data_IF_444500779018
#
_entry.id   IF_444500779018
#
_cell.length_a   1.000
_cell.length_b   1.000
_cell.length_c   1.000
_cell.angle_alpha   90.00
_cell.angle_beta   90.00
_cell.angle_gamma   90.00
#
_symmetry.space_group_name_H-M   'P 1'
#
loop_
_entity.id
_entity.type
_entity.pdbx_description
1 polymer ?
#
# COMPACT_ATOMS: atom_id res chain seq x y z
N UNK A 1 -12.95 -11.88 33.62
CA UNK A 1 -11.92 -11.68 34.45
C UNK A 1 -10.25 -12.40 34.70
N UNK A 2 -9.41 -11.48 34.95
CA UNK A 2 -8.11 -12.42 34.90
C UNK A 2 -7.54 -11.83 36.36
N UNK A 3 -7.18 -12.51 36.69
CA UNK A 3 -6.09 -12.44 38.19
C UNK A 3 -4.32 -12.27 38.41
N UNK A 4 -3.93 -11.96 38.85
CA UNK A 4 -2.43 -11.59 38.68
C UNK A 4 -1.95 -11.76 39.86
N UNK A 5 -0.63 -12.80 40.18
CA UNK A 5 -0.28 -12.35 41.37
C UNK A 5 1.41 -11.24 41.17
N UNK A 6 1.83 -11.33 42.64
CA UNK A 6 2.97 -10.08 42.76
C UNK A 6 3.71 -9.74 41.92
N UNK A 7 4.36 -11.23 40.85
CA UNK A 7 5.16 -11.22 40.25
C UNK A 7 4.70 -10.88 38.46
N UNK A 8 3.18 -10.36 38.60
CA UNK A 8 2.74 -9.92 37.12
C UNK A 8 2.07 -11.07 36.31
N UNK A 9 2.21 -12.31 36.50
CA UNK A 9 1.96 -13.22 36.29
C UNK A 9 0.35 -13.48 36.13
N UNK A 10 -0.37 -13.92 35.35
CA UNK A 10 -1.78 -14.46 35.08
C UNK A 10 -2.24 -15.52 35.95
N UNK A 11 -2.63 -15.41 37.09
CA UNK A 11 -2.93 -16.82 38.56
C UNK A 11 -4.29 -17.49 38.02
N UNK A 12 -5.53 -16.51 37.62
CA UNK A 12 -6.50 -17.24 37.04
C UNK A 12 -7.32 -16.62 35.69
N UNK A 13 -7.93 -16.76 35.05
CA UNK A 13 -8.81 -16.46 34.19
C UNK A 13 -10.04 -17.13 34.53
N UNK A 14 -10.78 -16.17 34.06
CA UNK A 14 -12.31 -16.83 34.24
C UNK A 14 -13.30 -15.50 33.24
N UNK A 15 -14.58 -16.24 32.81
CA UNK A 15 -14.92 -15.59 31.90
C UNK A 15 -15.77 -16.45 30.87
N UNK A 16 -16.60 -16.00 29.93
CA UNK A 16 -17.02 -16.73 28.91
C UNK A 16 -16.81 -15.58 27.89
N UNK A 17 -15.99 -15.21 26.56
CA UNK A 17 -15.70 -14.77 25.61
C UNK A 17 -16.69 -14.55 24.48
N UNK A 18 -17.73 -13.76 24.54
CA UNK A 18 -18.58 -13.70 23.75
C UNK A 18 -17.94 -12.99 22.18
N UNK A 19 -18.37 -13.58 21.25
CA UNK A 19 -18.80 -13.18 19.64
C UNK A 19 -19.74 -12.40 19.49
N UNK A 20 -20.20 -11.13 19.61
CA UNK A 20 -20.98 -10.58 18.99
C UNK A 20 -21.50 -10.25 17.49
N UNK A 21 -22.53 -10.78 17.38
CA UNK A 21 -23.28 -11.27 16.18
C UNK A 21 -24.14 -9.96 15.87
N UNK A 22 -24.17 -9.55 14.32
CA UNK A 22 -25.29 -9.10 13.83
C UNK A 22 -26.83 -9.98 13.64
N UNK A 23 -27.70 -9.62 13.41
CA UNK A 23 -29.15 -10.69 13.47
C UNK A 23 -29.20 -10.82 11.55
N UNK A 24 -28.37 -10.13 10.71
CA UNK A 24 -28.23 -10.67 9.60
C UNK A 24 -27.55 -11.79 9.01
N UNK A 25 -27.96 -12.81 8.53
CA UNK A 25 -27.22 -13.67 7.93
C UNK A 25 -26.98 -14.02 6.29
N UNK A 26 -26.12 -14.08 5.69
CA UNK A 26 -26.00 -14.35 4.19
C UNK A 26 -25.18 -15.44 3.61
N UNK A 27 -25.99 -15.97 2.89
CA UNK A 27 -24.84 -17.06 2.05
C UNK A 27 -25.35 -16.93 0.54
N UNK A 28 -24.80 -17.53 -0.38
CA UNK A 28 -24.36 -17.48 -1.79
C UNK A 28 -25.35 -18.35 -2.44
N UNK A 29 -26.48 -18.04 -3.45
CA UNK A 29 -27.08 -18.91 -4.14
C UNK A 29 -26.51 -19.32 -4.84
N UNK A 30 -27.37 -20.22 -5.94
CA UNK A 30 -27.16 -21.03 -7.20
C UNK A 30 -26.07 -20.32 -8.20
N UNK A 31 -26.69 -18.89 -8.20
CA UNK A 31 -25.89 -17.73 -9.01
C UNK A 31 -24.86 -17.03 -8.63
N UNK A 32 -24.71 -17.65 -7.38
CA UNK A 32 -23.54 -17.10 -6.98
C UNK A 32 -23.35 -15.53 -5.91
N UNK A 33 -24.56 -15.14 -6.10
CA UNK A 33 -25.25 -14.19 -5.12
C UNK A 33 -25.65 -13.99 -3.82
N UNK A 34 -25.01 -13.18 -2.70
CA UNK A 34 -25.31 -13.39 -1.22
C UNK A 34 -26.65 -12.54 -1.32
N UNK A 35 -27.52 -13.97 -0.91
CA UNK A 35 -28.62 -13.40 -0.26
C UNK A 35 -28.63 -13.93 0.83
N UNK A 36 -29.78 -13.33 1.76
CA UNK A 36 -30.07 -13.59 3.39
C UNK A 36 -30.91 -14.86 3.76
N UNK A 37 -30.50 -15.61 4.58
CA UNK A 37 -30.96 -17.09 4.53
C UNK A 37 -32.14 -16.43 5.88
N UNK A 38 -32.98 -17.33 4.92
CA UNK A 38 -34.69 -17.55 5.40
C UNK A 38 -35.32 -18.71 5.93
N UNK A 39 -36.11 -18.98 6.51
CA UNK A 39 -36.84 -19.83 6.81
C UNK A 39 -36.13 -20.99 8.07
N UNK A 40 -36.18 -22.11 7.78
CA UNK A 40 -35.73 -23.26 8.67
C UNK A 40 -34.14 -23.19 8.44
N UNK A 41 -33.55 -22.37 7.47
CA UNK A 41 -31.95 -22.55 7.37
C UNK A 41 -31.61 -20.79 8.31
N UNK A 42 -32.30 -20.16 8.97
CA UNK A 42 -32.13 -18.98 9.68
C UNK A 42 -32.54 -19.74 10.90
N UNK A 43 -33.80 -20.35 11.15
CA UNK A 43 -34.25 -20.69 12.37
C UNK A 43 -32.84 -21.76 12.88
N UNK A 44 -32.05 -22.48 12.34
CA UNK A 44 -31.15 -23.37 12.83
C UNK A 44 -30.16 -22.48 12.76
N UNK A 45 -29.71 -21.48 12.81
CA UNK A 45 -28.59 -20.41 13.17
C UNK A 45 -28.82 -19.99 13.54
N UNK A 46 -30.10 -19.35 14.68
CA UNK A 46 -30.24 -19.11 15.62
C UNK A 46 -30.51 -20.16 16.77
N UNK A 47 -30.73 -21.53 16.53
CA UNK A 47 -30.52 -22.31 17.32
C UNK A 47 -29.02 -22.10 17.59
N UNK A 48 -28.73 -22.71 16.51
CA UNK A 48 -26.59 -22.40 16.95
C UNK A 48 -26.07 -21.65 17.48
N UNK A 49 -26.77 -20.48 17.71
CA UNK A 49 -26.05 -19.26 18.60
C UNK A 49 -26.66 -19.13 19.57
N UNK A 50 -27.64 -19.65 20.20
CA UNK A 50 -28.02 -19.74 21.34
C UNK A 50 -27.72 -20.87 22.33
N UNK A 51 -27.23 -22.27 21.43
CA UNK A 51 -26.97 -23.48 22.38
C UNK A 51 -25.02 -23.10 22.64
N UNK A 52 -24.55 -22.03 21.48
CA UNK A 52 -23.23 -21.64 22.55
C UNK A 52 -23.35 -20.53 23.60
N UNK A 53 -22.66 -20.26 24.21
CA UNK A 53 -22.41 -19.16 25.06
C UNK A 53 -21.72 -18.20 24.61
N UNK A 54 -20.76 -18.47 24.10
CA UNK A 54 -19.52 -17.74 23.45
C UNK A 54 -20.50 -16.59 22.40
N UNK A 55 -21.64 -16.91 21.74
CA UNK A 55 -22.31 -16.09 20.40
C UNK A 55 -23.56 -15.62 21.57
N UNK A 56 -23.23 -14.20 20.76
CA UNK A 56 -24.54 -13.28 21.43
C UNK A 56 -25.09 -12.07 19.75
N UNK A 57 -26.23 -12.84 19.43
CA UNK A 57 -26.88 -11.48 19.20
C UNK A 57 -27.10 -10.63 19.96
N UNK A 58 -26.67 -8.96 19.35
CA UNK A 58 -26.51 -8.06 19.79
C UNK A 58 -27.33 -6.60 18.61
N UNK A 59 -28.85 -6.51 19.25
CA UNK A 59 -29.04 -5.06 18.91
C UNK A 59 -27.45 -3.71 18.81
N UNK A 60 -27.84 -3.02 17.18
CA UNK A 60 -26.83 -2.14 17.26
C UNK A 60 -27.58 -0.84 18.22
N UNK A 61 -26.20 -0.24 19.39
CA UNK A 61 -26.57 0.70 19.97
C UNK A 61 -27.04 2.05 19.68
N UNK A 62 -27.84 2.65 19.94
CA UNK A 62 -29.26 3.81 19.16
C UNK A 62 -28.10 5.10 19.05
N UNK A 63 -27.40 5.08 20.44
CA UNK A 63 -26.72 6.22 20.38
C UNK A 63 -25.49 6.31 19.79
N UNK A 64 -24.78 5.36 20.15
CA UNK A 64 -23.94 5.37 19.39
C UNK A 64 -24.24 5.44 17.57
N UNK A 65 -25.09 5.03 16.81
CA UNK A 65 -25.64 5.38 15.49
C UNK A 65 -25.68 6.07 14.98
N UNK A 66 -26.56 6.98 16.16
CA UNK A 66 -26.84 8.54 15.95
C UNK A 66 -25.04 9.23 16.00
N UNK A 67 -24.20 9.18 16.88
CA UNK A 67 -23.05 9.96 17.11
C UNK A 67 -22.76 9.23 15.83
N UNK A 68 -22.47 8.17 15.24
CA UNK A 68 -21.60 7.65 13.93
C UNK A 68 -22.30 8.39 12.33
N UNK A 69 -23.59 8.67 12.41
CA UNK A 69 -24.64 8.80 11.30
C UNK A 69 -24.21 10.52 11.05
N UNK A 70 -23.38 11.34 12.22
CA UNK A 70 -23.07 12.62 12.24
C UNK A 70 -21.47 12.78 11.50
N UNK A 71 -20.86 11.83 11.97
CA UNK A 71 -19.89 11.64 10.72
C UNK A 71 -19.47 11.37 9.94
N UNK A 72 -20.69 10.62 9.42
CA UNK A 72 -20.32 9.43 7.84
C UNK A 72 -21.01 11.00 7.16
N UNK A 73 -21.99 11.59 7.00
CA UNK A 73 -22.17 12.99 6.93
C UNK A 73 -20.90 13.82 6.44
N UNK A 74 -19.69 14.17 7.29
CA UNK A 74 -18.86 14.92 7.26
C UNK A 74 -17.42 14.43 6.49
N UNK A 75 -17.69 12.57 6.40
CA UNK A 75 -16.65 11.85 5.89
C UNK A 75 -17.06 11.97 4.32
N UNK A 76 -18.71 12.23 3.90
CA UNK A 76 -19.17 11.78 2.69
C UNK A 76 -18.78 13.34 2.02
N UNK A 77 -18.92 14.23 2.66
CA UNK A 77 -18.54 15.48 2.50
C UNK A 77 -16.70 15.71 2.11
N UNK A 78 -16.26 15.30 3.13
CA UNK A 78 -14.43 15.22 3.13
C UNK A 78 -14.28 14.45 1.45
N UNK A 79 -14.54 13.31 1.24
CA UNK A 79 -14.35 12.65 0.17
C UNK A 79 -15.14 12.75 -0.90
N UNK A 80 -16.03 13.88 -1.02
CA UNK A 80 -16.44 14.09 -2.10
C UNK A 80 -15.82 15.65 -2.61
N UNK A 81 -14.46 15.80 -2.13
CA UNK A 81 -13.66 17.37 -2.32
C UNK A 81 -13.37 16.86 -3.50
N UNK A 82 -13.05 17.79 -4.91
CA UNK A 82 -11.98 17.74 -5.91
C UNK A 82 -10.72 17.98 -5.49
N UNK A 83 -9.96 17.24 -5.44
CA UNK A 83 -8.39 17.91 -5.23
C UNK A 83 -7.50 18.06 -6.58
N UNK A 84 -7.97 17.86 -7.49
CA UNK A 84 -7.50 17.85 -8.79
C UNK A 84 -8.50 17.10 -10.24
N UNK A 85 -7.28 16.61 -11.34
CA UNK A 85 -7.75 16.43 -12.17
C UNK A 85 -6.81 15.63 -12.86
N UNK A 86 -7.02 14.11 -13.40
CA UNK A 86 -6.40 13.36 -14.21
C UNK A 86 -6.44 13.01 -15.87
N UNK A 87 -5.42 13.70 -16.41
CA UNK A 87 -5.39 13.40 -18.15
C UNK A 87 -5.89 12.73 -18.80
N UNK A 88 -5.28 11.12 -18.25
CA UNK A 88 -5.67 9.80 -19.07
C UNK A 88 -5.52 8.68 -17.55
N UNK A 89 -6.27 7.66 -17.82
CA UNK A 89 -6.04 5.99 -17.09
C UNK A 89 -4.57 6.50 -16.46
N UNK A 90 -4.38 6.25 -15.44
CA UNK A 90 -3.44 5.96 -14.33
C UNK A 90 -3.64 4.55 -14.10
N UNK A 91 -2.83 3.47 -14.69
CA UNK A 91 -2.89 1.48 -14.68
C UNK A 91 -2.64 1.07 -13.61
N UNK A 92 -2.87 0.55 -12.73
CA UNK A 92 -2.41 0.18 -11.77
C UNK A 92 -2.29 -1.39 -12.09
N UNK A 93 -0.40 -1.71 -11.82
CA UNK A 93 0.32 -3.26 -12.08
C UNK A 93 0.74 -3.16 -10.58
N UNK A 94 1.25 -4.19 -10.17
CA UNK A 94 1.92 -5.21 -8.73
C UNK A 94 3.03 -5.46 -9.71
N UNK A 95 3.37 -6.01 -10.35
CA UNK A 95 4.46 -6.38 -11.39
C UNK A 95 4.21 -6.43 -12.73
N UNK A 96 5.18 -5.74 -13.55
CA UNK A 96 4.82 -5.26 -15.14
C UNK A 96 3.81 -6.14 -15.96
N UNK A 97 2.76 -5.83 -16.27
CA UNK A 97 1.99 -6.87 -17.26
C UNK A 97 0.93 -8.01 -16.16
N UNK A 98 1.09 -7.54 -15.18
CA UNK A 98 -0.13 -8.35 -14.46
C UNK A 98 -1.31 -7.79 -14.88
N UNK A 99 -2.62 -8.60 -14.33
CA UNK A 99 -3.80 -8.18 -15.02
C UNK A 99 -4.34 -7.63 -13.53
N UNK A 100 -4.07 -6.80 -12.57
CA UNK A 100 -4.85 -6.12 -11.47
C UNK A 100 -5.50 -4.73 -12.14
N UNK A 101 -4.80 -4.22 -13.17
CA UNK A 101 -5.77 -2.91 -13.89
C UNK A 101 -7.40 -3.35 -13.93
N UNK A 102 -8.06 -2.47 -13.82
CA UNK A 102 -9.68 -2.75 -14.45
C UNK A 102 -10.09 -1.46 -15.50
N UNK A 103 -9.04 -0.75 -15.49
CA UNK A 103 -9.09 0.07 -16.38
C UNK A 103 -8.36 0.08 -17.94
N UNK A 104 -6.82 -1.40 -17.79
CA UNK A 104 -5.99 -1.55 -18.64
C UNK A 104 -5.99 -2.60 -18.81
N UNK A 105 -5.63 -2.77 -20.34
CA UNK A 105 -5.05 -5.01 -20.29
C UNK A 105 -3.63 -4.29 -20.37
N UNK A 106 -3.14 -6.00 -19.95
CA UNK A 106 -2.02 -6.03 -19.31
C UNK A 106 -1.17 -5.41 -20.12
N UNK A 107 -0.99 -5.46 -21.70
CA UNK A 107 -0.29 -5.18 -22.43
C UNK A 107 0.48 -3.80 -21.83
N UNK A 108 -0.56 -2.95 -21.54
CA UNK A 108 -0.26 -1.55 -21.37
C UNK A 108 0.61 -0.98 -19.89
N UNK A 109 0.97 -2.14 -18.97
CA UNK A 109 1.69 -2.26 -18.04
C UNK A 109 3.08 -3.04 -18.02
N UNK A 110 3.48 -3.76 -19.52
CA UNK A 110 4.08 -4.66 -19.90
C UNK A 110 5.37 -4.17 -19.77
N UNK A 111 6.10 -3.28 -20.03
CA UNK A 111 7.25 -3.11 -20.79
C UNK A 111 7.40 -1.99 -19.07
N UNK A 112 6.97 -1.58 -18.26
CA UNK A 112 7.65 -0.29 -17.54
C UNK A 112 6.58 -0.47 -16.24
N UNK A 113 5.52 -1.47 -15.83
CA UNK A 113 4.54 -0.92 -14.67
C UNK A 113 3.94 -0.37 -14.55
N UNK A 114 3.63 -0.41 -13.40
CA UNK A 114 2.39 0.41 -12.99
C UNK A 114 2.32 1.94 -13.29
N UNK A 115 1.62 2.78 -13.92
CA UNK A 115 1.92 4.47 -14.07
C UNK A 115 1.33 4.93 -12.53
N UNK A 116 0.39 4.40 -11.69
CA UNK A 116 -0.24 5.13 -10.65
C UNK A 116 0.72 5.20 -9.52
N UNK A 117 1.42 3.76 -9.38
CA UNK A 117 2.31 3.35 -8.14
C UNK A 117 3.90 4.51 -8.71
N UNK A 118 4.03 5.00 -9.89
CA UNK A 118 5.07 5.44 -10.06
C UNK A 118 4.86 7.18 -9.86
N UNK A 119 3.50 7.32 -10.12
CA UNK A 119 2.52 8.76 -9.61
C UNK A 119 2.81 9.00 -8.11
N UNK A 120 2.77 7.97 -7.95
CA UNK A 120 2.64 7.85 -6.10
C UNK A 120 4.12 7.93 -5.62
N UNK A 121 5.18 7.02 -6.16
CA UNK A 121 6.69 7.42 -5.94
C UNK A 121 7.07 8.77 -5.98
N UNK A 122 6.50 9.55 -6.99
CA UNK A 122 7.01 11.03 -7.77
C UNK A 122 6.42 11.62 -6.59
N UNK A 123 5.54 11.85 -6.10
CA UNK A 123 4.64 12.56 -4.76
C UNK A 123 5.03 12.83 -3.79
N UNK A 124 5.53 11.16 -3.11
CA UNK A 124 6.57 10.85 -2.10
C UNK A 124 7.73 11.35 -2.01
N UNK A 125 8.43 11.24 -2.69
CA UNK A 125 9.77 12.24 -3.37
C UNK A 125 9.51 13.84 -3.26
N UNK A 126 8.44 13.93 -3.87
CA UNK A 126 7.97 15.41 -3.88
C UNK A 126 7.64 16.34 -2.69
N UNK A 127 7.27 15.32 -1.82
CA UNK A 127 6.41 15.80 -0.57
C UNK A 127 7.93 15.53 0.49
N UNK A 128 8.59 14.55 0.63
CA UNK A 128 9.59 14.57 1.60
C UNK A 128 11.16 15.51 1.20
N UNK A 129 10.98 16.67 1.16
CA UNK A 129 11.91 17.67 0.21
C UNK A 129 13.35 17.11 0.49
N UNK A 130 13.91 16.76 1.72
CA UNK A 130 14.72 16.09 2.05
C UNK A 130 15.29 15.06 1.19
N UNK A 131 14.74 14.42 0.54
CA UNK A 131 14.58 12.90 -0.36
C UNK A 131 15.44 12.96 -1.71
N UNK A 132 16.26 12.38 -2.27
CA UNK A 132 16.35 12.33 -3.44
C UNK A 132 15.47 11.27 -4.35
N UNK A 133 15.82 10.02 -3.61
CA UNK A 133 14.89 9.16 -4.28
C UNK A 133 13.85 8.69 -3.01
N UNK A 134 12.65 7.82 -3.88
CA UNK A 134 11.53 7.47 -3.30
C UNK A 134 11.28 6.14 -3.91
N UNK A 135 10.67 5.39 -2.84
CA UNK A 135 10.88 3.67 -2.77
C UNK A 135 9.83 3.52 -2.30
N UNK A 136 8.54 2.74 -3.28
CA UNK A 136 7.06 2.42 -3.03
C UNK A 136 7.03 1.23 -3.20
N UNK A 137 6.81 0.16 -2.45
CA UNK A 137 5.80 -0.88 -3.10
C UNK A 137 4.80 -1.08 -3.67
N UNK A 138 4.48 -1.90 -4.75
CA UNK A 138 3.17 -1.98 -5.72
C UNK A 138 2.05 -2.51 -4.98
N UNK A 139 1.79 -3.06 -4.03
CA UNK A 139 0.80 -3.50 -2.51
C UNK A 139 0.05 -2.40 -1.80
N UNK A 140 1.62 -1.59 -1.73
CA UNK A 140 0.39 -0.24 -1.31
C UNK A 140 -0.44 0.49 -2.28
N UNK A 141 -0.45 0.44 -3.28
CA UNK A 141 -1.25 1.25 -4.05
C UNK A 141 -2.25 0.04 -4.56
N UNK A 142 -3.36 0.57 -4.52
CA UNK A 142 -4.99 -0.44 -4.33
C UNK A 142 -5.48 -0.38 -5.55
N UNK A 143 -5.80 0.78 -6.13
CA UNK A 143 -6.49 1.04 -7.22
C UNK A 143 -6.02 1.86 -8.30
N UNK A 144 -6.50 1.43 -9.86
CA UNK A 144 -6.15 2.79 -10.70
C UNK A 144 -7.12 3.77 -10.34
N UNK A 145 -6.02 4.88 -11.14
CA UNK A 145 -6.93 6.45 -11.20
C UNK A 145 -7.63 6.26 -12.29
N UNK A 146 -8.84 6.45 -12.84
CA UNK A 146 -9.79 6.75 -14.24
C UNK A 146 -9.48 8.16 -14.46
N UNK A 147 -9.36 8.61 -15.75
CA UNK A 147 -9.39 10.07 -16.49
C UNK A 147 -10.42 10.90 -15.82
N UNK A 148 -10.43 11.89 -15.33
CA UNK A 148 -11.49 12.56 -15.21
C UNK A 148 -11.11 13.73 -13.56
N UNK A 149 -11.94 13.73 -13.04
CA UNK A 149 -11.82 14.18 -11.86
C UNK A 149 -11.49 13.50 -10.75
N UNK A 150 -10.18 13.85 -9.44
CA UNK A 150 -9.54 13.12 -8.78
C UNK A 150 -10.21 13.49 -7.19
N UNK A 151 -11.08 12.86 -6.54
CA UNK A 151 -11.48 13.11 -5.00
C UNK A 151 -10.38 13.02 -4.03
N UNK A 152 -10.61 13.27 -2.65
CA UNK A 152 -10.19 12.98 -1.45
C UNK A 152 -10.36 11.83 -1.59
N UNK A 153 -11.59 11.31 -1.81
CA UNK A 153 -11.84 9.53 -1.43
C UNK A 153 -11.25 8.50 -2.19
N UNK A 154 -11.02 9.06 -3.59
CA UNK A 154 -10.00 8.63 -4.37
C UNK A 154 -8.78 8.06 -3.95
N UNK A 155 -8.18 9.33 -3.74
CA UNK A 155 -6.82 9.22 -2.70
C UNK A 155 -6.45 8.29 -1.84
N UNK A 156 -7.95 8.53 -0.61
CA UNK A 156 -7.61 7.50 0.46
C UNK A 156 -7.88 6.15 -0.07
N UNK A 157 -8.89 5.81 -0.85
CA UNK A 157 -9.34 4.50 -1.61
C UNK A 157 -7.80 3.82 -2.35
N UNK A 158 -6.66 4.75 -2.98
CA UNK A 158 -5.69 4.67 -3.53
C UNK A 158 -4.62 4.26 -2.24
N UNK A 159 -4.61 4.34 -1.65
CA UNK A 159 -3.93 4.66 -0.58
C UNK A 159 -4.30 4.56 0.87
N UNK A 160 -4.99 3.47 1.22
CA UNK A 160 -5.69 3.45 2.43
C UNK A 160 -5.39 2.61 3.56
N UNK A 161 -3.59 2.74 3.97
CA UNK A 161 -3.31 2.35 4.60
C UNK A 161 -2.77 3.16 5.91
N UNK A 162 -2.85 3.40 7.18
CA UNK A 162 -2.33 4.31 7.92
C UNK A 162 -0.73 4.29 7.97
N UNK A 163 -0.21 4.32 6.76
CA UNK A 163 1.11 4.67 6.59
C UNK A 163 1.93 6.27 6.72
N UNK A 164 2.64 6.16 7.48
CA UNK A 164 4.02 7.24 7.40
C UNK A 164 5.03 7.43 6.46
N UNK A 165 5.60 8.47 6.01
CA UNK A 165 6.62 8.77 4.94
C UNK A 165 7.95 8.85 6.07
N UNK A 166 8.83 8.12 5.75
CA UNK A 166 9.92 8.07 6.18
C UNK A 166 11.36 7.94 5.75
N UNK A 167 12.32 9.16 6.04
CA UNK A 167 13.58 9.17 5.44
C UNK A 167 14.64 8.29 6.15
N UNK A 168 15.86 8.02 5.22
CA UNK A 168 16.91 7.08 5.12
C UNK A 168 17.96 7.58 4.67
N UNK A 169 19.41 7.13 5.34
CA UNK A 169 20.38 7.61 4.79
C UNK A 169 20.68 5.74 4.14
N UNK A 170 20.92 5.87 2.74
CA UNK A 170 21.78 4.27 2.52
C UNK A 170 22.64 4.26 1.22
N UNK A 171 23.37 3.57 1.29
CA UNK A 171 24.47 3.50 0.30
C UNK A 171 23.89 3.17 -0.84
N UNK A 172 24.36 3.42 -2.53
CA UNK A 172 24.15 3.35 -3.45
C UNK A 172 23.64 1.31 -3.51
N UNK A 173 24.90 0.55 -3.08
CA UNK A 173 24.89 -0.88 -2.83
C UNK A 173 24.06 -1.57 -1.76
N UNK A 174 23.45 -0.73 -0.90
CA UNK A 174 22.23 -1.09 0.23
C UNK A 174 21.10 -1.19 -0.70
N UNK A 175 20.93 0.38 -2.09
CA UNK A 175 19.39 0.76 -2.51
C UNK A 175 19.49 -0.81 -3.31
N UNK A 176 20.68 -1.32 -3.98
CA UNK A 176 20.85 -2.44 -4.62
C UNK A 176 19.94 -3.80 -4.00
N UNK A 177 20.27 -3.44 -2.71
CA UNK A 177 20.30 -5.08 -1.90
C UNK A 177 18.92 -5.21 -1.56
N UNK A 178 18.26 -3.49 -1.14
CA UNK A 178 17.32 -3.74 -0.43
C UNK A 178 15.90 -3.81 -1.60
N UNK A 179 16.07 -3.84 -2.89
CA UNK A 179 15.30 -3.74 -3.93
C UNK A 179 15.36 -5.46 -4.81
N UNK A 180 16.25 -5.84 -4.62
CA UNK A 180 17.14 -7.69 -4.88
C UNK A 180 15.71 -8.16 -4.17
N UNK A 181 16.12 -8.01 -2.06
CA UNK A 181 14.92 -8.73 -1.50
C UNK A 181 13.59 -8.49 -2.04
N UNK A 182 13.22 -7.13 -2.06
CA UNK A 182 11.89 -6.97 -2.46
C UNK A 182 11.17 -7.94 -4.06
N UNK A 183 12.41 -7.46 -4.98
CA UNK A 183 12.06 -8.31 -5.79
C UNK A 183 12.10 -9.88 -6.06
N UNK A 184 13.05 -10.56 -5.03
CA UNK A 184 12.82 -11.98 -4.23
C UNK A 184 11.50 -12.26 -4.16
N UNK A 185 10.70 -11.43 -3.45
CA UNK A 185 9.83 -11.75 -2.08
C UNK A 185 9.20 -11.84 -3.23
N UNK A 186 8.70 -10.82 -4.01
CA UNK A 186 7.35 -10.01 -4.93
C UNK A 186 7.36 -11.91 -6.22
N UNK A 187 8.25 -12.07 -6.30
CA UNK A 187 8.32 -13.24 -7.59
C UNK A 187 8.43 -14.73 -7.02
N UNK A 188 8.32 -14.74 -6.41
CA UNK A 188 8.37 -16.40 -5.10
C UNK A 188 6.94 -16.69 -4.94
N UNK A 189 6.44 -18.17 -5.49
CA UNK A 189 4.86 -18.50 -5.06
C UNK A 189 4.66 -18.11 -3.30
N UNK A 190 5.19 -18.59 -2.69
CA UNK A 190 4.89 -17.96 -1.03
C UNK A 190 5.04 -16.72 -0.40
N UNK A 191 5.78 -15.85 -1.62
CA UNK A 191 5.89 -14.45 -1.36
C UNK A 191 4.71 -13.30 -1.67
N UNK A 192 4.82 -12.30 -2.09
CA UNK A 192 3.50 -11.33 -2.31
C UNK A 192 3.95 -10.50 -3.27
N UNK A 193 3.73 -10.47 -4.75
CA UNK A 193 3.43 -9.94 -5.97
C UNK A 193 3.11 -7.90 -5.43
N UNK A 194 3.03 -7.82 -4.29
CA UNK A 194 2.83 -6.33 -4.16
C UNK A 194 4.12 -5.39 -3.32
N UNK A 195 5.24 -7.03 -3.17
CA UNK A 195 6.44 -6.60 -2.86
C UNK A 195 7.08 -5.51 -3.79
N UNK A 196 6.45 -6.00 -5.21
CA UNK A 196 7.86 -5.17 -6.46
C UNK A 196 7.83 -3.55 -6.01
N UNK A 197 9.01 -3.15 -6.25
CA UNK A 197 9.50 -1.70 -6.34
C UNK A 197 8.80 -0.49 -7.44
N UNK A 198 8.48 0.58 -6.84
CA UNK A 198 8.14 1.66 -7.55
C UNK A 198 9.13 2.59 -7.15
N UNK A 199 9.70 3.35 -8.34
CA UNK A 199 10.64 4.72 -7.74
C UNK A 199 10.72 6.10 -8.26
N UNK A 200 11.08 7.00 -7.32
CA UNK A 200 11.64 8.12 -8.11
C UNK A 200 13.02 8.64 -8.03
N UNK A 201 13.65 9.05 -8.95
CA UNK A 201 14.95 9.69 -9.21
C UNK A 201 15.80 8.39 -8.82
N UNK A 202 14.88 6.93 -9.07
CA UNK A 202 16.21 5.74 -9.54
C UNK A 202 15.43 5.05 -10.29
N UNK A 203 16.34 4.22 -11.60
CA UNK A 203 15.88 3.43 -12.18
C UNK A 203 16.43 2.59 -12.66
N UNK A 204 16.17 1.84 -13.34
CA UNK A 204 17.00 -0.02 -13.56
C UNK A 204 16.65 -0.76 -14.44
N UNK A 205 17.40 -1.64 -15.19
CA UNK A 205 16.57 -2.83 -16.26
C UNK A 205 16.89 -4.02 -15.55
N UNK A 206 15.70 -4.53 -15.76
CA UNK A 206 14.91 -5.57 -14.58
C UNK A 206 15.06 -7.33 -15.61
N UNK A 207 15.55 -8.13 -15.35
CA UNK A 207 15.74 -9.47 -15.85
C UNK A 207 15.45 -10.43 -14.41
N UNK A 208 14.11 -10.61 -14.56
CA UNK A 208 13.41 -11.69 -13.51
C UNK A 208 13.78 -13.55 -13.84
N UNK A 209 14.44 -13.68 -14.66
CA UNK A 209 15.09 -14.66 -14.95
C UNK A 209 16.45 -15.20 -14.29
N UNK A 210 17.26 -14.11 -13.58
CA UNK A 210 18.38 -14.01 -12.64
C UNK A 210 17.97 -14.76 -11.54
N UNK A 211 18.96 -15.24 -10.86
CA UNK A 211 18.97 -15.26 -9.25
C UNK A 211 19.15 -13.81 -8.73
N UNK A 212 18.81 -14.09 -7.27
CA UNK A 212 18.39 -12.93 -6.05
C UNK A 212 19.95 -12.14 -6.39
N UNK A 213 19.77 -10.96 -6.05
CA UNK A 213 21.46 -10.38 -6.50
C UNK A 213 21.75 -9.78 -8.02
N UNK A 214 21.20 -10.53 -8.74
CA UNK A 214 21.58 -10.47 -10.28
C UNK A 214 20.78 -9.76 -11.26
N UNK A 215 19.36 -9.58 -10.37
CA UNK A 215 18.11 -9.24 -11.49
C UNK A 215 18.57 -8.05 -11.98
N UNK A 216 18.83 -6.93 -10.76
CA UNK A 216 18.91 -5.40 -11.42
C UNK A 216 20.42 -5.06 -12.02
N UNK A 217 20.12 -4.27 -13.36
CA UNK A 217 21.12 -3.94 -13.96
C UNK A 217 21.26 -2.14 -14.74
N UNK A 218 21.89 -1.76 -15.08
CA UNK A 218 22.39 -0.27 -15.12
C UNK A 218 21.26 0.29 -14.25
N UNK A 219 21.63 0.53 -13.26
CA UNK A 219 20.96 1.21 -12.40
C UNK A 219 21.55 2.80 -12.61
N UNK A 220 20.07 3.60 -12.53
CA UNK A 220 20.33 5.01 -12.50
C UNK A 220 19.68 6.09 -11.81
N UNK A 221 20.40 6.84 -11.20
CA UNK A 221 19.87 7.95 -10.47
C UNK A 221 19.56 9.15 -10.64
N UNK A 222 19.06 10.03 -10.44
CA UNK A 222 18.81 11.31 -10.94
C UNK A 222 18.26 12.31 -9.50
N UNK A 223 19.10 12.74 -8.95
CA UNK A 223 18.47 13.92 -8.03
C UNK A 223 17.97 15.24 -8.39
N UNK A 224 17.05 16.03 -7.29
CA UNK A 224 15.79 16.80 -7.66
C UNK A 224 16.71 17.57 -8.53
N UNK A 225 18.00 18.21 -8.31
CA UNK A 225 18.18 19.58 -9.59
C UNK A 225 19.02 18.74 -10.57
N UNK A 226 19.27 17.62 -10.68
CA UNK A 226 19.81 16.86 -11.68
C UNK A 226 19.20 16.92 -13.26
N UNK A 227 19.70 17.35 -14.14
CA UNK A 227 18.87 17.73 -15.46
C UNK A 227 19.44 16.36 -16.03
N UNK A 228 20.39 15.29 -15.80
CA UNK A 228 20.23 14.09 -16.81
C UNK A 228 20.43 12.78 -15.78
N UNK A 229 20.15 11.85 -15.90
CA UNK A 229 20.20 10.40 -15.21
C UNK A 229 21.98 9.87 -15.11
N UNK A 230 22.56 9.63 -14.32
CA UNK A 230 23.97 8.91 -14.06
C UNK A 230 23.61 7.49 -13.60
N UNK A 231 24.86 6.80 -13.26
CA UNK A 231 25.22 5.88 -13.17
C UNK A 231 25.50 5.83 -11.36
N UNK A 232 24.00 4.75 -10.85
CA UNK A 232 24.22 5.01 -9.36
C UNK A 232 25.62 4.73 -8.57
N UNK A 233 25.94 5.48 -8.15
CA UNK A 233 27.14 5.08 -7.38
C UNK A 233 27.02 4.35 -6.41
N UNK A 234 28.19 2.88 -6.18
CA UNK A 234 27.54 1.91 -5.27
C UNK A 234 27.82 2.48 -3.74
N UNK A 235 29.20 3.43 -3.69
CA UNK A 235 29.85 3.70 -2.34
C UNK A 235 29.16 5.03 -1.89
N UNK A 236 28.21 5.84 -2.61
CA UNK A 236 27.48 6.82 -2.43
C UNK A 236 26.44 6.97 -1.70
N UNK A 237 26.74 7.65 -0.37
CA UNK A 237 25.03 7.67 0.21
C UNK A 237 24.01 8.63 -0.57
N UNK A 238 22.64 8.40 -0.24
CA UNK A 238 21.38 8.80 -0.76
C UNK A 238 20.53 9.08 0.16
N UNK A 239 19.68 10.17 0.34
CA UNK A 239 18.60 10.14 1.14
C UNK A 239 16.87 9.71 0.37
N UNK A 240 16.71 8.45 0.82
CA UNK A 240 15.84 8.55 0.19
C UNK A 240 14.10 8.39 1.16
N UNK A 241 13.59 8.66 0.49
CA UNK A 241 11.96 8.22 1.23
C UNK A 241 11.31 7.11 1.29
N UNK A 242 10.79 6.63 1.92
CA UNK A 242 9.99 5.11 1.93
C UNK A 242 8.61 5.45 2.51
N UNK A 243 8.11 4.05 2.91
CA UNK A 243 6.60 3.95 3.90
C UNK A 243 7.05 3.22 5.12
N UNK A 244 6.70 3.72 5.68
CA UNK A 244 7.24 2.87 7.41
C UNK A 244 6.90 1.61 7.70
N UNK A 245 6.19 1.37 6.66
CA UNK A 245 5.62 -0.37 6.75
C UNK A 245 6.83 -1.20 6.25
N UNK A 246 7.51 -0.75 4.88
CA UNK A 246 8.33 -1.74 4.47
C UNK A 246 9.64 -1.13 5.05
N UNK A 247 9.55 0.03 5.63
CA UNK A 247 11.03 0.32 6.57
C UNK A 247 11.33 -0.47 7.45
N UNK A 248 9.93 -1.05 7.96
CA UNK A 248 10.12 -1.85 9.27
C UNK A 248 10.58 -3.52 8.74
N UNK A 249 10.84 -3.51 7.84
CA UNK A 249 11.29 -4.91 6.70
C UNK A 249 10.10 -5.83 6.25
N UNK A 250 9.14 -5.19 6.42
CA UNK A 250 7.88 -5.94 5.70
C UNK A 250 7.78 -5.82 4.60
N UNK A 251 7.47 -6.77 3.19
CA UNK A 251 7.19 -7.64 1.87
C UNK A 251 8.44 -7.41 1.35
N UNK A 252 9.63 -7.91 2.53
CA UNK A 252 10.77 -8.63 2.16
C UNK A 252 11.85 -7.93 1.92
N UNK A 253 11.27 -6.32 2.45
CA UNK A 253 12.54 -5.17 2.15
C UNK A 253 13.51 -5.16 3.61
N UNK A 254 14.55 -6.01 4.31
CA UNK A 254 14.82 -6.61 5.25
C UNK A 254 15.95 -5.68 5.28
N UNK A 255 16.84 -5.14 3.85
CA UNK A 255 17.89 -4.18 4.51
C UNK A 255 17.26 -3.02 5.02
N UNK A 256 16.00 -2.55 4.92
CA UNK A 256 15.71 -1.49 5.18
C UNK A 256 15.42 -1.40 6.59
N UNK A 257 14.99 -2.45 6.86
CA UNK A 257 15.20 -3.30 8.79
C UNK A 257 15.92 -2.59 9.48
N UNK A 258 17.29 -3.39 8.84
CA UNK A 258 18.80 -3.41 9.30
C UNK A 258 19.10 -1.52 8.82
N UNK A 259 18.91 -1.00 7.97
CA UNK A 259 19.39 0.57 8.27
C UNK A 259 18.51 1.65 9.27
N UNK A 260 17.20 0.97 9.53
CA UNK A 260 16.23 1.42 10.58
C UNK A 260 17.09 1.39 12.03
N UNK A 261 17.42 0.43 12.20
CA UNK A 261 18.19 -0.07 13.60
C UNK A 261 19.00 0.16 13.78
N UNK A 262 19.99 0.37 12.71
CA UNK A 262 21.62 1.57 12.61
C UNK A 262 21.09 2.98 13.10
N UNK A 263 20.06 3.36 13.14
CA UNK A 263 19.76 4.41 13.65
C UNK A 263 19.48 6.03 12.30
N UNK A 264 19.90 5.62 11.11
CA UNK A 264 19.84 6.30 9.94
C UNK A 264 18.32 6.16 9.15
N UNK A 265 17.46 6.69 9.76
CA UNK A 265 16.18 6.58 9.93
C UNK A 265 15.12 7.69 10.46
N UNK A 266 14.64 8.76 9.77
CA UNK A 266 13.92 9.84 10.64
C UNK A 266 12.12 9.55 10.17
N UNK A 267 11.05 9.48 11.00
CA UNK A 267 9.86 9.43 10.52
C UNK A 267 9.55 10.90 10.57
N UNK A 268 8.99 11.40 9.55
CA UNK A 268 8.38 12.59 8.53
C UNK A 268 7.32 12.70 9.81
N UNK A 269 6.65 11.72 10.04
CA UNK A 269 5.31 11.67 10.44
C UNK A 269 3.92 12.28 9.45
N UNK A 270 4.47 12.53 8.17
CA UNK A 270 3.47 13.21 7.15
C UNK A 270 2.86 11.19 6.60
N UNK A 271 1.70 11.81 6.54
CA UNK A 271 0.49 10.72 6.26
C UNK A 271 1.10 10.58 4.59
N UNK A 272 1.21 9.47 4.05
CA UNK A 272 1.00 9.33 3.34
C UNK A 272 0.30 9.16 1.78
N UNK A 273 -0.67 9.33 2.28
CA UNK A 273 -2.08 9.48 1.60
C UNK A 273 -2.17 10.87 1.56
N UNK A 274 -2.47 11.48 2.67
CA UNK A 274 -2.15 13.36 2.27
C UNK A 274 -1.52 13.39 1.59
N UNK A 275 -0.14 13.34 1.53
CA UNK A 275 1.48 13.59 0.89
C UNK A 275 1.18 13.17 -1.06
N UNK A 276 0.32 12.44 -1.34
CA UNK A 276 -0.34 12.64 -2.68
C UNK A 276 -1.40 13.43 -2.79
N UNK A 277 -1.98 14.01 -1.56
CA UNK A 277 -3.23 14.71 -1.74
C UNK A 277 -2.50 16.28 -2.38
N UNK A 278 -1.76 16.27 -1.08
CA UNK A 278 -0.70 17.70 -1.45
C UNK A 278 0.01 17.97 -2.89
N UNK A 279 0.44 16.57 -3.13
CA UNK A 279 1.12 16.72 -4.37
C UNK A 279 0.67 16.97 -5.84
N UNK A 280 -0.99 16.42 -5.87
CA UNK A 280 -2.03 16.81 -6.59
C UNK A 280 -2.33 17.86 -6.92
N UNK A 281 -2.73 18.56 -6.08
CA UNK A 281 -3.05 20.14 -4.99
C UNK A 281 -2.30 20.79 -5.65
N UNK A 282 -0.93 20.61 -5.20
CA UNK A 282 0.33 21.67 -5.69
C UNK A 282 0.04 21.99 -7.89
N UNK A 283 -0.29 20.55 -8.80
CA UNK A 283 0.02 20.39 -9.85
C UNK A 283 -1.33 20.86 -10.34
N UNK A 284 -2.74 20.50 -9.99
CA UNK A 284 -3.46 20.50 -10.31
C UNK A 284 -4.39 19.26 -11.13
N UNK A 285 -3.46 18.76 -12.03
CA UNK A 285 -3.47 18.03 -13.45
C UNK A 285 -2.22 16.92 -13.03
N UNK A 286 -2.40 15.47 -12.86
CA UNK A 286 -1.61 14.75 -12.70
C UNK A 286 -1.68 14.03 -14.09
N UNK A 287 -0.23 13.68 -14.72
CA UNK A 287 -0.59 12.72 -16.31
C UNK A 287 0.13 11.44 -15.68
N UNK A 288 -0.08 10.98 -16.74
CA UNK A 288 1.19 9.33 -17.32
C UNK A 288 2.91 10.51 -17.41
N UNK A 289 3.59 9.79 -16.55
CA UNK A 289 5.11 10.21 -16.49
C UNK A 289 5.69 10.13 -17.85
N UNK A 290 6.68 10.56 -18.39
CA UNK A 290 7.54 10.17 -19.01
C UNK A 290 8.12 9.27 -19.13
N UNK A 291 8.30 8.22 -20.33
CA UNK A 291 9.26 6.61 -20.10
C UNK A 291 10.23 6.97 -19.53
N UNK A 292 11.23 8.06 -19.38
CA UNK A 292 12.55 8.09 -19.22
C UNK A 292 12.39 8.57 -17.54
N UNK A 293 11.58 8.38 -16.49
CA UNK A 293 11.03 8.70 -15.20
C UNK A 293 10.66 7.35 -14.35
N UNK A 294 10.15 6.22 -15.42
CA UNK A 294 9.85 4.87 -14.83
C UNK A 294 10.73 4.13 -14.10
N UNK A 295 11.31 3.73 -13.27
CA UNK A 295 11.65 3.14 -12.41
C UNK A 295 12.31 1.92 -13.49
N UNK A 296 11.13 0.86 -13.81
CA UNK A 296 11.55 0.03 -14.63
C UNK A 296 11.81 0.40 -15.95
N UNK A 297 13.09 0.29 -16.86
CA UNK A 297 13.59 0.76 -17.93
C UNK A 297 12.87 -0.33 -18.92
N UNK A 298 13.34 -1.65 -18.68
CA UNK A 298 13.22 -2.73 -19.60
C UNK A 298 12.81 -3.95 -18.42
N UNK A 299 12.18 -4.85 -18.87
CA UNK A 299 11.92 -6.00 -18.28
C UNK A 299 11.89 -7.36 -19.12
N UNK A 300 13.38 -8.27 -18.96
CA UNK A 300 13.03 -9.46 -19.39
C UNK A 300 12.60 -10.60 -18.47
N UNK A 301 12.29 -11.56 -19.49
CA UNK A 301 11.13 -12.61 -18.30
C UNK A 301 12.22 -14.17 -19.02
#
# INVERSE_FOLDING_TARGET
>A
DLSFNDAGQIESCAGVPHMMLADSFKRKNADGDRVEVEGDDRAAIYAAIEADPKLSIVEGDADAAAVLASFNVKVEEMQSQQIGTVAENLCLARIPGDSRSKLCASEATAERGSDISMVVAHAFREMAKASDIAIQNGGGVRTDIAKGDLTMGDAYKLLPFANTLVEMQMTGAEIKTVLEEALDYALQPDGSDGAYPYAAGLRWHLDISKPMGERLSGMEFKGRDDNSWMPLGMNTSYTLVTNNYVAGGRDGYLSFKTVKNDGRYVDTYLDYAQSFVDYVEERGTITKLPASEYSTQSITR
#
